data_IF_186490087988
#
_entry.id   IF_186490087988
#
_cell.length_a   1.000
_cell.length_b   1.000
_cell.length_c   1.000
_cell.angle_alpha   90.00
_cell.angle_beta   90.00
_cell.angle_gamma   90.00
#
_symmetry.space_group_name_H-M   'P 1'
#
loop_
_entity.id
_entity.type
_entity.pdbx_description
1 polymer ?
#
# COMPACT_ATOMS: atom_id res chain seq x y z
N UNK A 1 13.54 -18.67 16.72
CA UNK A 1 12.95 -17.93 15.91
C UNK A 1 12.57 -18.37 14.82
N UNK A 2 11.47 -17.74 14.01
CA UNK A 2 10.70 -17.85 12.99
C UNK A 2 11.65 -17.91 11.47
N UNK A 3 11.68 -18.14 10.88
CA UNK A 3 12.95 -17.70 9.48
C UNK A 3 12.01 -16.95 9.05
N UNK A 4 10.61 -16.74 9.06
CA UNK A 4 9.34 -15.76 8.71
C UNK A 4 10.02 -14.29 10.01
N UNK A 5 10.24 -14.31 10.66
CA UNK A 5 10.40 -13.37 11.98
C UNK A 5 11.85 -12.48 11.33
N UNK A 6 13.03 -12.89 11.47
CA UNK A 6 14.17 -12.43 10.59
C UNK A 6 14.22 -11.80 9.45
N UNK A 7 13.44 -12.07 7.89
CA UNK A 7 12.55 -11.58 7.05
C UNK A 7 12.07 -10.36 7.24
N UNK A 8 10.95 -10.37 8.23
CA UNK A 8 10.07 -9.37 8.36
C UNK A 8 10.73 -8.06 9.27
N UNK A 9 12.04 -8.11 10.40
CA UNK A 9 12.78 -7.67 10.80
C UNK A 9 13.69 -6.76 10.02
N UNK A 10 14.24 -7.70 8.51
CA UNK A 10 15.51 -7.38 8.05
C UNK A 10 14.72 -6.24 6.84
N UNK A 11 13.37 -6.23 6.58
CA UNK A 11 13.13 -5.49 5.36
C UNK A 11 12.17 -4.30 6.46
N UNK A 12 11.42 -4.35 7.70
CA UNK A 12 10.34 -3.42 7.91
C UNK A 12 11.49 -2.47 9.14
N UNK A 13 12.44 -3.34 9.38
CA UNK A 13 13.07 -2.55 10.50
C UNK A 13 13.75 -1.41 10.22
N UNK A 14 14.82 -1.64 9.62
CA UNK A 14 15.85 -0.10 9.28
C UNK A 14 14.43 0.93 8.48
N UNK A 15 13.43 0.52 7.91
CA UNK A 15 12.12 1.60 7.28
C UNK A 15 11.77 2.26 8.32
N UNK A 16 11.29 1.80 9.68
CA UNK A 16 10.90 1.99 11.17
C UNK A 16 11.73 2.73 11.58
N UNK A 17 12.86 2.37 11.38
CA UNK A 17 14.12 2.92 12.28
C UNK A 17 14.13 4.27 11.63
N UNK A 18 14.43 4.62 10.38
CA UNK A 18 14.33 5.72 9.42
C UNK A 18 13.48 6.45 9.65
N UNK A 19 12.25 5.87 9.57
CA UNK A 19 11.31 7.01 9.07
C UNK A 19 11.54 7.97 11.35
N UNK A 20 11.33 6.75 12.43
CA UNK A 20 11.85 7.97 13.62
C UNK A 20 12.88 8.55 13.70
N UNK A 21 13.78 8.27 12.82
CA UNK A 21 14.90 9.45 12.56
C UNK A 21 14.40 10.19 11.86
N UNK A 22 13.65 10.32 11.09
CA UNK A 22 13.29 11.40 9.98
C UNK A 22 12.51 12.44 10.52
N UNK A 23 11.80 12.09 11.46
CA UNK A 23 11.02 12.83 12.06
C UNK A 23 11.54 13.44 13.45
N UNK A 24 12.28 12.85 13.92
CA UNK A 24 13.24 13.43 14.96
C UNK A 24 14.18 14.23 14.26
N UNK A 25 14.61 14.54 13.11
CA UNK A 25 15.55 15.16 12.43
C UNK A 25 13.85 16.32 12.00
N UNK A 26 13.44 16.32 11.80
CA UNK A 26 12.09 17.61 11.34
C UNK A 26 11.78 18.10 12.54
N UNK A 27 11.87 17.47 13.66
CA UNK A 27 11.05 17.89 14.80
C UNK A 27 12.32 18.97 15.36
N UNK A 28 13.38 18.87 15.28
CA UNK A 28 14.62 19.96 15.31
C UNK A 28 14.41 21.02 14.62
N UNK A 29 13.76 21.31 13.73
CA UNK A 29 13.76 22.44 12.70
C UNK A 29 12.29 23.23 13.35
N UNK A 30 11.40 23.33 14.07
CA UNK A 30 10.50 23.79 14.83
C UNK A 30 10.25 25.37 14.85
N UNK A 31 10.46 26.27 13.75
CA UNK A 31 10.53 27.47 13.98
C UNK A 31 9.69 27.84 11.63
N UNK A 32 9.03 26.55 11.42
CA UNK A 32 8.65 26.56 10.03
C UNK A 32 7.33 26.73 9.78
N UNK A 33 6.13 27.90 9.09
CA UNK A 33 5.49 27.42 8.88
C UNK A 33 5.06 26.88 7.67
N UNK A 34 3.78 25.95 8.29
CA UNK A 34 3.41 24.92 7.83
C UNK A 34 2.71 25.43 6.20
N UNK A 35 3.44 24.89 5.06
CA UNK A 35 2.51 25.64 3.79
C UNK A 35 1.46 24.86 3.09
N UNK A 36 1.20 25.11 2.59
CA UNK A 36 0.07 24.25 1.87
C UNK A 36 0.82 23.16 0.82
N UNK A 37 1.97 23.48 0.51
CA UNK A 37 3.25 22.59 -0.15
C UNK A 37 3.67 21.20 0.48
N UNK A 38 3.22 21.32 1.83
CA UNK A 38 3.78 20.41 3.06
C UNK A 38 2.63 18.91 3.15
N UNK A 39 1.46 19.58 2.31
CA UNK A 39 0.53 18.55 2.52
C UNK A 39 0.21 18.23 1.23
N UNK A 40 0.44 18.95 0.22
CA UNK A 40 0.57 18.39 -1.03
C UNK A 40 1.69 16.90 -1.45
N UNK A 41 2.45 16.93 -0.84
CA UNK A 41 3.20 16.16 -1.22
C UNK A 41 2.37 14.48 -0.87
N UNK A 42 2.29 14.49 0.96
CA UNK A 42 1.81 13.46 1.15
C UNK A 42 0.71 12.87 0.56
N UNK A 43 -0.21 13.92 0.25
CA UNK A 43 -1.96 13.43 -0.21
C UNK A 43 -1.62 12.87 -1.47
N UNK A 44 -0.82 13.34 -2.48
CA UNK A 44 -0.25 12.78 -3.59
C UNK A 44 -0.04 11.32 -3.89
N UNK A 45 1.25 10.92 -2.79
CA UNK A 45 1.44 9.98 -2.27
C UNK A 45 0.84 9.10 -2.10
N UNK A 46 -0.42 9.40 -0.65
CA UNK A 46 -1.60 8.36 -0.89
C UNK A 46 -2.44 8.37 -1.83
N UNK A 47 -2.45 9.30 -2.85
CA UNK A 47 -3.48 9.27 -3.86
C UNK A 47 -3.00 7.56 -4.81
N UNK A 48 -1.64 8.03 -5.17
CA UNK A 48 -0.74 7.12 -6.12
C UNK A 48 -1.05 6.17 -5.71
N UNK A 49 -1.02 5.80 -4.30
CA UNK A 49 -0.80 4.71 -3.53
C UNK A 49 -2.23 3.94 -3.43
N UNK A 50 -3.34 4.29 -3.32
CA UNK A 50 -4.44 4.11 -3.62
C UNK A 50 -4.97 3.46 -5.14
N UNK A 51 -4.86 4.36 -6.14
CA UNK A 51 -4.46 3.86 -7.22
C UNK A 51 -3.59 2.39 -7.92
N UNK A 52 -2.93 2.85 -6.85
CA UNK A 52 -2.04 1.34 -7.34
C UNK A 52 -2.31 -0.14 -6.48
N UNK A 53 -3.24 -0.03 -5.17
CA UNK A 53 -3.45 -0.68 -4.86
C UNK A 53 -4.92 -1.24 -5.49
N UNK A 54 -5.92 -0.22 -5.80
CA UNK A 54 -6.98 -0.83 -7.09
C UNK A 54 -6.47 -1.35 -8.24
N UNK A 55 -4.98 -0.78 -9.04
CA UNK A 55 -4.74 -1.40 -9.61
C UNK A 55 -4.28 -2.62 -9.92
N UNK A 56 -3.97 -3.57 -8.40
CA UNK A 56 -3.14 -4.22 -8.75
C UNK A 56 -4.31 -5.62 -8.12
N UNK A 57 -5.25 -5.11 -7.45
CA UNK A 57 -6.77 -5.86 -7.17
C UNK A 57 -7.69 -5.95 -8.07
N UNK A 58 -7.59 -4.95 -9.42
CA UNK A 58 -8.26 -4.93 -10.83
C UNK A 58 -7.63 -6.59 -11.31
N UNK A 59 -6.08 -6.42 -11.51
CA UNK A 59 -5.31 -7.16 -11.90
C UNK A 59 -5.50 -8.54 -11.71
N UNK A 60 -5.64 -8.95 -10.44
CA UNK A 60 -5.89 -10.38 -9.73
C UNK A 60 -7.26 -10.75 -9.96
N UNK A 61 -8.37 -9.74 -9.90
CA UNK A 61 -9.61 -10.15 -10.35
C UNK A 61 -9.72 -10.58 -11.79
N UNK A 62 -8.97 -9.56 -12.40
CA UNK A 62 -9.13 -10.10 -14.28
C UNK A 62 -8.52 -11.21 -14.29
N UNK A 63 -7.62 -11.70 -13.47
CA UNK A 63 -6.50 -12.87 -14.42
C UNK A 63 -7.92 -14.20 -13.55
N UNK A 64 -8.53 -14.02 -12.06
CA UNK A 64 -9.39 -14.73 -11.80
C UNK A 64 -10.82 -15.16 -12.75
N UNK A 65 -11.01 -13.90 -12.69
CA UNK A 65 -12.04 -13.84 -14.07
C UNK A 65 -12.40 -14.74 -15.46
N UNK A 66 -10.95 -14.46 -15.53
CA UNK A 66 -10.58 -14.95 -17.26
C UNK A 66 -10.72 -16.68 -17.10
N UNK A 67 -11.69 -16.75 -18.21
CA UNK A 67 -12.01 -18.62 -18.69
C UNK A 67 -11.10 -18.71 -19.60
N UNK A 68 -9.97 -19.49 -19.38
CA UNK A 68 -9.24 -20.34 -20.41
C UNK A 68 -9.94 -20.60 -22.41
N UNK A 69 -11.33 -20.96 -22.35
CA UNK A 69 -11.76 -20.92 -23.40
C UNK A 69 -12.14 -19.72 -24.03
N UNK A 70 -12.20 -18.46 -23.48
CA UNK A 70 -12.80 -17.26 -23.85
C UNK A 70 -11.47 -16.76 -24.87
N UNK A 71 -10.13 -17.09 -23.78
CA UNK A 71 -8.96 -16.70 -24.37
C UNK A 71 -8.62 -17.21 -25.94
N UNK A 72 -8.88 -18.60 -25.93
CA UNK A 72 -8.68 -20.02 -26.86
C UNK A 72 -9.82 -19.34 -28.22
N UNK A 73 -10.82 -18.65 -27.87
CA UNK A 73 -11.63 -18.22 -29.05
C UNK A 73 -11.11 -16.55 -29.35
N UNK A 74 -10.54 -15.74 -28.36
CA UNK A 74 -9.79 -14.71 -29.38
C UNK A 74 -8.19 -14.99 -29.63
N UNK A 75 -7.63 -15.99 -29.28
CA UNK A 75 -6.43 -16.35 -29.82
C UNK A 75 -6.81 -16.59 -31.35
N UNK A 76 -7.40 -17.25 -31.22
CA UNK A 76 -8.44 -18.15 -32.67
C UNK A 76 -8.48 -17.28 -33.57
N UNK A 77 -8.59 -16.02 -33.35
CA UNK A 77 -9.51 -14.67 -33.83
C UNK A 77 -8.11 -14.00 -34.14
N UNK A 78 -6.92 -14.49 -33.81
CA UNK A 78 -5.94 -13.49 -34.30
C UNK A 78 -5.18 -12.61 -33.18
N UNK A 79 -5.79 -12.80 -31.76
CA UNK A 79 -5.08 -11.70 -30.58
C UNK A 79 -4.20 -12.47 -30.29
N UNK A 80 -3.01 -11.65 -30.39
CA UNK A 80 -1.92 -12.27 -29.88
C UNK A 80 -1.86 -12.27 -28.31
N UNK A 81 -2.05 -10.97 -28.14
CA UNK A 81 -2.40 -11.13 -26.37
C UNK A 81 -3.08 -12.08 -25.58
N UNK A 82 -3.81 -13.02 -25.97
CA UNK A 82 -4.47 -13.42 -25.77
C UNK A 82 -4.04 -15.46 -25.60
N UNK A 83 -3.29 -15.32 -27.01
CA UNK A 83 -2.20 -15.93 -26.65
C UNK A 83 -0.94 -16.27 -25.21
N UNK A 84 -0.47 -15.12 -25.06
CA UNK A 84 -0.18 -14.80 -23.62
C UNK A 84 -0.85 -15.08 -22.34
N UNK A 85 -1.97 -14.91 -22.56
CA UNK A 85 -2.99 -15.03 -21.25
C UNK A 85 -3.22 -16.42 -21.62
N UNK A 86 -3.49 -16.92 -21.97
CA UNK A 86 -3.91 -18.77 -22.06
C UNK A 86 -2.92 -19.45 -21.61
N UNK A 87 -2.07 -18.72 -21.99
CA UNK A 87 -0.15 -19.77 -21.62
C UNK A 87 -0.38 -19.37 -19.87
N UNK A 88 -0.63 -18.46 -19.57
CA UNK A 88 -0.89 -18.34 -17.92
C UNK A 88 -1.47 -18.90 -16.96
N UNK A 89 -2.70 -19.06 -17.84
CA UNK A 89 -4.16 -19.69 -17.35
C UNK A 89 -3.98 -21.38 -17.41
N UNK A 90 -3.19 -21.93 -18.40
CA UNK A 90 -2.90 -23.22 -18.46
C UNK A 90 -2.07 -23.53 -17.78
N UNK A 91 -0.95 -22.86 -16.85
CA UNK A 91 0.41 -23.29 -16.16
C UNK A 91 -0.12 -23.14 -14.75
N UNK A 92 -0.52 -23.20 -13.93
CA UNK A 92 -1.17 -22.74 -12.49
C UNK A 92 0.22 -22.57 -11.59
N UNK A 93 1.10 -22.89 -11.94
CA UNK A 93 2.72 -22.85 -10.72
C UNK A 93 2.58 -20.98 -11.50
N UNK A 94 2.08 -20.64 -12.71
CA UNK A 94 2.78 -19.24 -13.07
C UNK A 94 1.47 -18.23 -13.02
N UNK A 95 0.12 -19.12 -13.06
CA UNK A 95 -1.09 -18.14 -12.38
C UNK A 95 -0.73 -17.70 -11.00
N UNK A 96 -0.43 -18.88 -9.80
CA UNK A 96 0.23 -18.54 -8.42
C UNK A 96 1.22 -17.85 -8.19
N UNK A 97 2.53 -17.79 -9.08
CA UNK A 97 3.38 -16.77 -8.87
C UNK A 97 3.39 -15.48 -9.24
N UNK A 98 1.81 -14.83 -10.18
CA UNK A 98 1.34 -14.02 -10.59
C UNK A 98 0.84 -13.40 -9.84
N UNK A 99 -0.22 -14.12 -8.92
CA UNK A 99 -1.39 -13.48 -7.52
C UNK A 99 -0.35 -13.23 -6.46
N UNK A 100 0.47 -14.00 -6.10
CA UNK A 100 1.78 -13.83 -4.69
C UNK A 100 2.35 -12.30 -5.18
N UNK A 101 3.15 -12.46 -6.23
CA UNK A 101 3.44 -11.04 -6.68
C UNK A 101 2.68 -9.77 -6.44
N UNK A 102 1.45 -9.76 -6.95
CA UNK A 102 0.32 -8.83 -7.07
C UNK A 102 0.46 -8.79 -5.66
N UNK A 103 -0.06 -10.00 -4.68
CA UNK A 103 -0.79 -9.74 -2.73
C UNK A 103 1.32 -8.94 -2.14
N UNK A 104 1.81 -9.73 -2.81
CA UNK A 104 2.94 -8.33 -2.34
C UNK A 104 3.43 -7.45 -2.45
N UNK A 105 3.18 -6.67 -3.73
CA UNK A 105 2.89 -5.45 -4.36
C UNK A 105 1.86 -4.97 -3.14
N UNK A 106 0.68 -5.29 -3.31
CA UNK A 106 -0.60 -4.92 -2.11
C UNK A 106 -0.13 -4.63 -0.45
N UNK A 107 0.80 -5.64 -0.61
CA UNK A 107 1.12 -5.27 1.20
C UNK A 107 2.14 -4.23 1.27
N UNK A 108 3.05 -4.41 0.23
CA UNK A 108 4.38 -2.86 0.37
C UNK A 108 3.35 -1.63 -0.08
N UNK A 109 2.46 -1.51 -0.76
CA UNK A 109 1.88 -0.80 -1.02
C UNK A 109 0.84 0.10 0.38
N UNK A 110 0.56 -0.82 1.24
CA UNK A 110 -0.72 -0.84 1.83
C UNK A 110 0.06 -0.23 3.33
N UNK A 111 1.57 -0.45 3.09
CA UNK A 111 2.17 -0.46 4.26
C UNK A 111 2.53 1.27 4.01
N UNK A 112 2.89 1.65 3.12
CA UNK A 112 3.26 2.56 2.46
C UNK A 112 2.40 3.33 2.78
N UNK A 113 1.02 2.91 2.30
CA UNK A 113 -0.12 4.18 2.05
C UNK A 113 -0.49 4.23 3.96
N UNK A 114 -0.72 3.17 4.84
CA UNK A 114 -0.32 3.65 6.43
C UNK A 114 0.59 4.52 6.91
N UNK A 115 1.93 4.34 6.48
CA UNK A 115 3.19 5.99 7.09
C UNK A 115 2.35 6.92 6.88
N UNK A 116 2.27 6.96 5.59
CA UNK A 116 1.75 8.36 4.93
C UNK A 116 0.70 8.87 5.29
N UNK A 117 -0.59 8.34 5.33
CA UNK A 117 -2.12 8.35 5.92
C UNK A 117 -1.85 8.30 7.79
N UNK A 118 -1.69 7.49 8.13
CA UNK A 118 -1.12 7.95 9.98
C UNK A 118 -0.84 9.19 10.33
N UNK A 119 -0.57 10.34 9.93
CA UNK A 119 -0.33 11.60 9.81
C UNK A 119 -1.27 12.26 9.90
N UNK A 120 -2.02 12.16 8.52
CA UNK A 120 -3.09 12.51 7.59
C UNK A 120 -4.20 12.55 8.37
N UNK A 121 -4.47 11.62 9.11
CA UNK A 121 -5.85 10.83 9.87
C UNK A 121 -5.45 11.47 11.08
N UNK A 122 -4.33 11.14 11.92
CA UNK A 122 -4.73 11.30 13.53
C UNK A 122 -4.75 12.58 13.58
N UNK A 123 -4.07 13.92 12.83
CA UNK A 123 -4.94 15.08 12.71
C UNK A 123 -6.25 15.44 12.78
N UNK A 124 -6.77 15.00 11.80
CA UNK A 124 -8.41 15.04 11.75
C UNK A 124 -9.44 14.31 12.70
N UNK A 125 -8.57 12.93 13.46
CA UNK A 125 -9.24 12.47 14.32
C UNK A 125 -9.00 12.37 15.52
N UNK A 126 -8.17 12.91 16.09
CA UNK A 126 -7.70 13.37 17.07
C UNK A 126 -8.34 14.44 18.14
N UNK A 127 -8.58 15.52 17.42
CA UNK A 127 -10.37 16.17 18.06
C UNK A 127 -11.34 15.55 18.48
N UNK A 128 -11.63 14.73 17.07
CA UNK A 128 -13.16 14.38 17.54
C UNK A 128 -13.02 12.55 19.26
N UNK A 129 -12.06 13.03 19.19
CA UNK A 129 -11.66 11.55 19.99
C UNK A 129 -11.08 12.17 21.28
N UNK A 130 -10.57 13.29 21.43
CA UNK A 130 -10.33 13.98 22.50
C UNK A 130 -11.85 14.47 23.24
N UNK A 131 -12.20 14.97 21.93
CA UNK A 131 -14.46 15.47 22.63
C UNK A 131 -14.65 14.00 22.87
N UNK A 132 -15.18 13.09 22.22
CA UNK A 132 -15.52 12.09 22.77
C UNK A 132 -15.58 11.48 24.19
N UNK A 133 -14.13 11.22 24.29
CA UNK A 133 -13.54 10.69 25.98
C UNK A 133 -13.36 11.72 27.05
N UNK A 134 -13.86 12.93 26.55
CA UNK A 134 -13.43 14.30 27.52
C UNK A 134 -12.40 14.05 28.28
N UNK A 135 -11.45 14.36 27.79
CA UNK A 135 -10.09 13.95 28.23
C UNK A 135 -9.48 15.37 28.26
N UNK A 136 -10.22 16.16 28.95
CA UNK A 136 -10.22 17.51 29.91
C UNK A 136 -9.36 17.23 31.04
N UNK A 137 -8.07 17.71 30.65
CA UNK A 137 -7.07 17.94 32.18
C UNK A 137 -6.62 16.64 32.60
N UNK A 138 -5.85 15.90 32.27
CA UNK A 138 -5.35 14.79 32.90
C UNK A 138 -3.56 14.78 33.05
N UNK A 139 -2.87 16.13 32.69
CA UNK A 139 -2.13 16.88 32.52
C UNK A 139 -1.80 18.21 33.17
N UNK A 140 -2.27 18.35 33.79
CA UNK A 140 -2.47 19.50 35.02
C UNK A 140 -2.14 18.87 36.51
N UNK A 141 -1.27 18.23 36.56
CA UNK A 141 -0.60 17.84 37.90
C UNK A 141 1.04 17.44 38.05
#
# INVERSE_FOLDING_TARGET
MSKWSVVFYAVAGPMVLGWFSLTAVAAEGAEQSVTIIDWLIPLTIIALLIILNGLYVSAEFSILGTRASQMEEMRNNGNTSAAHILSILEHPDEQDRYIATAQLGITIASLGLGMYAEPAVAHLIEPYLVAWFNISDATTL
#
